data_IF_702202351833
#
_entry.id   IF_702202351833
#
_cell.length_a   1.000
_cell.length_b   1.000
_cell.length_c   1.000
_cell.angle_alpha   90.00
_cell.angle_beta   90.00
_cell.angle_gamma   90.00
#
_symmetry.space_group_name_H-M   'P 1'
#
loop_
_entity.id
_entity.type
_entity.pdbx_description
1 polymer ?
#
# COMPACT_ATOMS: atom_id res chain seq x y z
N UNK A 1 -12.25 5.87 -6.63
CA UNK A 1 -10.89 5.38 -6.84
C UNK A 1 -10.95 3.71 -7.43
N UNK A 2 -10.71 3.50 -9.03
CA UNK A 2 -10.65 2.18 -9.63
C UNK A 2 -9.66 1.46 -8.50
N UNK A 3 -9.46 0.52 -8.37
CA UNK A 3 -8.74 -0.32 -7.75
C UNK A 3 -8.60 -1.55 -9.30
N UNK A 4 -7.58 -1.04 -10.00
CA UNK A 4 -6.90 -1.75 -10.75
C UNK A 4 -6.35 -3.25 -10.09
N UNK A 5 -7.04 -4.12 -10.85
CA UNK A 5 -6.93 -5.63 -9.99
C UNK A 5 -6.16 -6.63 -10.58
N UNK A 6 -4.96 -5.49 -10.83
CA UNK A 6 -4.14 -6.80 -11.37
C UNK A 6 -2.37 -7.08 -10.96
N UNK A 7 -2.60 -8.32 -10.16
CA UNK A 7 -1.42 -8.42 -9.44
C UNK A 7 -0.11 -8.37 -9.35
N UNK A 8 0.17 -7.12 -9.52
CA UNK A 8 0.99 -6.59 -10.14
C UNK A 8 2.27 -6.51 -8.53
N UNK A 9 3.80 -6.44 -8.80
CA UNK A 9 4.58 -6.80 -7.83
C UNK A 9 5.66 -5.89 -8.06
N UNK A 10 6.04 -4.84 -7.17
CA UNK A 10 7.25 -4.09 -6.89
C UNK A 10 8.96 -4.20 -6.92
N UNK A 11 9.46 -3.72 -7.10
CA UNK A 11 10.90 -3.85 -7.35
C UNK A 11 10.94 -5.18 -6.15
N UNK A 12 10.27 -5.33 -4.77
CA UNK A 12 11.43 -5.80 -3.74
C UNK A 12 10.10 -6.92 -3.80
N UNK A 13 8.79 -6.80 -5.03
CA UNK A 13 8.02 -8.27 -4.60
C UNK A 13 6.61 -8.04 -4.02
N UNK A 14 6.58 -6.82 -3.05
CA UNK A 14 5.12 -6.55 -2.65
C UNK A 14 4.15 -5.99 -3.40
N UNK A 15 2.92 -7.04 -3.23
CA UNK A 15 1.59 -6.76 -3.90
C UNK A 15 1.72 -4.69 -4.46
N UNK A 16 1.93 -4.72 -5.25
CA UNK A 16 1.37 -3.04 -5.40
C UNK A 16 0.20 -2.53 -4.63
N UNK A 17 -0.98 -3.09 -5.02
CA UNK A 17 -2.58 -3.13 -4.10
C UNK A 17 -2.30 -2.64 -2.39
N UNK A 18 -1.50 -3.92 -2.34
CA UNK A 18 -1.04 -3.91 -1.01
C UNK A 18 0.12 -2.90 -0.05
N UNK A 19 0.75 -2.82 -0.89
CA UNK A 19 1.53 -1.56 -0.55
C UNK A 19 0.87 -0.55 -0.54
N UNK A 20 0.02 -0.04 -1.17
CA UNK A 20 -1.19 1.40 -0.91
C UNK A 20 -1.63 1.31 0.17
N UNK A 21 -2.31 -0.17 0.16
CA UNK A 21 -3.20 0.00 1.86
C UNK A 21 -1.99 -0.23 2.64
N UNK A 22 -1.09 -0.90 2.82
CA UNK A 22 -0.14 -0.17 3.98
C UNK A 22 0.30 0.58 4.10
N UNK A 23 0.39 1.92 3.02
CA UNK A 23 1.11 2.78 3.48
C UNK A 23 -0.13 3.83 4.04
N UNK A 24 -1.43 3.80 3.59
CA UNK A 24 -2.86 4.38 3.96
C UNK A 24 -2.21 4.08 5.66
N UNK A 25 -2.32 2.56 5.83
CA UNK A 25 -2.64 2.23 7.09
C UNK A 25 -1.40 2.91 8.32
N UNK A 26 -0.42 2.73 8.00
CA UNK A 26 0.49 3.20 8.61
C UNK A 26 0.72 4.58 8.89
N UNK A 27 -0.03 5.75 7.57
CA UNK A 27 -0.29 7.20 7.88
C UNK A 27 -1.05 7.36 9.05
N UNK A 28 -2.44 6.67 9.15
CA UNK A 28 -3.21 6.63 10.00
C UNK A 28 -2.95 6.22 11.48
N UNK A 29 -2.24 4.84 11.28
CA UNK A 29 -1.57 4.86 12.98
C UNK A 29 -0.29 5.40 13.14
N UNK A 30 0.16 6.77 12.76
CA UNK A 30 1.41 7.76 12.64
C UNK A 30 2.53 7.05 12.41
N UNK A 31 2.89 5.67 12.03
CA UNK A 31 4.36 5.29 11.57
C UNK A 31 5.21 5.79 10.58
N UNK A 32 5.72 6.73 10.83
CA UNK A 32 5.97 7.96 9.50
C UNK A 32 7.09 6.87 9.00
N UNK A 33 7.99 6.65 9.75
CA UNK A 33 9.21 5.70 9.16
C UNK A 33 8.34 4.61 8.12
N UNK A 34 7.94 3.68 8.37
CA UNK A 34 6.93 2.50 7.60
C UNK A 34 6.17 3.32 6.74
N UNK A 35 5.63 4.45 6.53
CA UNK A 35 4.84 5.31 5.54
C UNK A 35 5.84 5.60 4.77
N UNK A 36 6.91 6.17 5.09
CA UNK A 36 8.12 6.80 4.16
C UNK A 36 8.25 5.37 2.90
N UNK A 37 8.79 3.67 4.00
CA UNK A 37 9.07 2.85 3.53
C UNK A 37 7.93 2.63 2.19
N UNK A 38 6.83 2.22 2.60
CA UNK A 38 5.71 2.27 1.93
C UNK A 38 5.37 3.07 0.44
N UNK A 39 5.88 4.41 0.37
CA UNK A 39 5.58 5.01 -0.41
C UNK A 39 6.79 5.16 -1.43
N UNK A 40 8.39 5.08 -0.60
CA UNK A 40 9.24 4.64 -1.13
C UNK A 40 9.79 3.26 -2.28
N UNK A 41 8.55 2.44 -1.98
CA UNK A 41 8.67 0.83 -2.36
C UNK A 41 7.76 1.48 -3.55
N UNK A 42 6.84 2.18 -3.80
CA UNK A 42 5.78 2.26 -4.79
C UNK A 42 6.84 3.26 -5.45
N UNK A 43 7.54 4.46 -5.17
CA UNK A 43 8.92 5.57 -5.84
C UNK A 43 9.37 4.92 -6.59
N UNK A 44 10.61 3.93 -6.17
CA UNK A 44 11.46 3.28 -6.81
C UNK A 44 10.99 2.00 -7.38
N UNK A 45 10.38 1.47 -7.46
CA UNK A 45 9.57 0.76 -8.31
C UNK A 45 9.23 1.57 -9.53
N UNK A 46 9.34 2.24 -9.74
CA UNK A 46 9.08 3.36 -10.93
C UNK A 46 7.71 3.65 -11.21
N UNK A 47 6.62 3.54 -10.04
CA UNK A 47 5.11 4.48 -10.39
C UNK A 47 5.50 5.65 -9.34
N UNK A 48 5.74 6.61 -10.19
CA UNK A 48 6.91 7.82 -8.93
C UNK A 48 5.36 8.82 -8.82
N UNK A 49 4.79 8.95 -10.54
CA UNK A 49 2.94 9.41 -10.30
C UNK A 49 2.53 9.20 -9.49
N UNK A 50 2.24 8.06 -9.74
CA UNK A 50 1.03 6.97 -8.91
C UNK A 50 1.35 7.39 -7.15
N UNK A 51 2.76 7.39 -6.71
CA UNK A 51 3.13 7.42 -5.71
C UNK A 51 2.37 9.53 -5.10
N UNK A 52 2.45 9.97 -5.93
CA UNK A 52 2.04 11.62 -5.70
C UNK A 52 0.75 11.56 -5.74
N UNK A 53 0.14 11.17 -6.97
CA UNK A 53 -1.47 11.12 -7.09
C UNK A 53 -2.06 10.33 -5.71
N UNK A 54 -1.85 8.92 -5.24
CA UNK A 54 -2.10 8.35 -4.32
C UNK A 54 -1.98 9.13 -2.87
N UNK A 55 -0.73 9.70 -2.59
CA UNK A 55 -0.94 10.48 -1.39
C UNK A 55 -1.42 11.40 -1.63
N UNK A 56 -1.61 12.65 -2.68
CA UNK A 56 -3.09 13.80 -2.84
C UNK A 56 -4.74 13.08 -3.18
N UNK A 57 -4.96 11.86 -2.95
CA UNK A 57 -5.56 11.23 -2.73
C UNK A 57 -6.21 11.23 -1.51
N UNK A 58 -4.77 10.42 -0.43
CA UNK A 58 -5.25 10.23 0.88
C UNK A 58 -5.41 11.74 1.47
N UNK A 59 -4.37 12.79 1.13
CA UNK A 59 -4.59 14.01 2.06
C UNK A 59 -6.33 14.69 2.05
N UNK A 60 -6.66 14.73 0.51
CA UNK A 60 -7.96 14.73 -0.11
C UNK A 60 -9.19 14.46 0.75
N UNK A 61 -9.00 12.90 1.06
CA UNK A 61 -9.99 12.21 1.72
C UNK A 61 -10.05 12.42 2.71
N UNK A 62 -8.47 12.58 3.47
CA UNK A 62 -8.29 12.19 4.67
C UNK A 62 -7.99 13.48 5.78
N UNK A 63 -7.53 14.14 5.24
CA UNK A 63 -6.69 15.19 6.25
C UNK A 63 -6.88 16.41 5.46
N UNK A 64 -7.21 17.15 4.50
CA UNK A 64 -8.05 17.84 3.90
C UNK A 64 -9.44 19.04 4.49
N UNK A 65 -9.75 18.07 5.61
CA UNK A 65 -11.04 18.75 6.61
C UNK A 65 -10.26 19.01 7.72
N UNK A 66 -9.32 19.05 8.08
CA UNK A 66 -8.54 19.34 9.09
C UNK A 66 -7.37 20.29 9.21
N UNK A 67 -7.17 20.13 7.89
CA UNK A 67 -6.03 20.85 7.20
C UNK A 67 -5.91 21.50 6.04
N UNK A 68 -6.58 22.12 6.11
CA UNK A 68 -7.06 22.76 4.89
C UNK A 68 -6.02 23.65 4.18
N UNK A 69 -5.35 24.73 5.04
CA UNK A 69 -4.08 25.56 4.42
C UNK A 69 -3.30 24.02 3.65
N UNK A 70 -2.86 22.92 4.43
CA UNK A 70 -1.80 22.06 3.74
C UNK A 70 -1.80 22.00 2.02
N UNK A 71 -2.80 22.18 1.50
CA UNK A 71 -3.61 21.90 0.28
C UNK A 71 -2.39 22.57 -0.81
N UNK A 72 -2.41 23.85 -0.12
CA UNK A 72 -1.36 24.83 -1.70
C UNK A 72 -0.04 24.18 -1.51
N UNK A 73 0.39 24.20 0.00
CA UNK A 73 1.47 23.42 -0.23
C UNK A 73 2.12 22.40 -0.95
N UNK A 74 0.90 21.53 -0.45
CA UNK A 74 1.41 19.89 -0.89
C UNK A 74 1.08 20.31 -2.36
N UNK A 75 0.38 20.50 -3.10
CA UNK A 75 0.23 21.10 -4.51
C UNK A 75 1.97 21.59 -5.12
N UNK A 76 2.03 22.81 -4.52
CA UNK A 76 3.46 22.88 -4.68
C UNK A 76 4.58 22.62 -4.89
N UNK A 77 4.76 21.34 -3.74
CA UNK A 77 5.53 20.66 -3.38
C UNK A 77 5.76 18.98 -4.89
N UNK A 78 3.82 19.02 -5.12
CA UNK A 78 4.14 18.34 -6.29
C UNK A 78 4.55 19.06 -7.89
N UNK A 79 4.52 20.17 -7.72
CA UNK A 79 4.66 20.55 -9.64
C UNK A 79 6.27 20.98 -9.23
N UNK A 80 6.85 21.39 -7.85
CA UNK A 80 8.26 21.08 -8.06
C UNK A 80 9.04 19.74 -8.70
N UNK A 81 8.52 19.11 -8.15
CA UNK A 81 8.65 17.79 -8.33
C UNK A 81 8.19 17.09 -9.65
N UNK A 82 7.26 17.83 -10.27
CA UNK A 82 6.93 17.06 -11.53
C UNK A 82 7.72 18.27 -12.50
N UNK A 83 8.28 19.36 -12.16
CA UNK A 83 9.16 20.17 -12.77
C UNK A 83 10.82 19.76 -13.15
N UNK A 84 11.29 18.88 -12.19
CA UNK A 84 12.30 18.63 -11.65
C UNK A 84 12.36 17.37 -11.33
N UNK A 85 12.13 15.85 -12.05
CA UNK A 85 11.69 14.81 -11.13
C UNK A 85 13.02 14.10 -9.89
N UNK A 86 14.20 14.72 -9.47
CA UNK A 86 15.48 14.39 -8.93
C UNK A 86 15.04 15.10 -7.24
N UNK A 87 14.08 15.48 -7.59
CA UNK A 87 14.04 15.81 -6.08
C UNK A 87 12.71 15.35 -5.28
N UNK A 88 13.60 13.54 -5.61
CA UNK A 88 12.85 12.54 -4.24
C UNK A 88 12.68 12.54 -3.21
N UNK A 89 12.80 13.62 -2.35
CA UNK A 89 12.62 13.84 -1.32
C UNK A 89 11.49 14.69 -0.85
N UNK A 90 10.61 15.41 -2.34
CA UNK A 90 9.31 15.91 -1.63
C UNK A 90 8.74 14.85 -1.64
N UNK A 91 8.32 13.65 -2.25
CA UNK A 91 7.32 12.97 -1.34
C UNK A 91 7.55 12.60 -0.22
N UNK A 92 8.91 12.60 0.08
CA UNK A 92 8.54 12.08 1.69
C UNK A 92 8.57 13.35 2.38
N UNK A 93 8.57 14.57 1.72
CA UNK A 93 8.84 15.86 3.03
C UNK A 93 6.68 16.15 2.89
N UNK A 94 5.99 15.43 2.19
CA UNK A 94 4.41 15.14 2.00
C UNK A 94 4.18 14.32 3.17
N UNK A 95 4.83 13.10 3.15
CA UNK A 95 4.34 12.66 4.16
C UNK A 95 4.82 12.37 5.44
N UNK A 96 6.02 13.21 5.71
CA UNK A 96 6.51 13.51 7.24
C UNK A 96 5.30 14.81 7.70
N UNK A 97 5.18 15.39 7.30
CA UNK A 97 4.19 16.77 6.77
C UNK A 97 2.69 15.98 7.42
N UNK A 98 2.27 15.12 6.65
CA UNK A 98 0.81 15.03 6.83
C UNK A 98 1.13 13.56 7.93
N UNK A 99 2.15 13.24 8.29
CA UNK A 99 2.24 12.67 9.43
C UNK A 99 1.77 13.00 10.75
N UNK A 100 1.94 14.03 11.00
CA UNK A 100 1.45 14.88 11.98
C UNK A 100 0.65 15.39 12.36
N UNK A 101 -0.45 15.35 11.35
CA UNK A 101 -1.64 16.02 11.25
C UNK A 101 -2.61 15.07 11.66
N UNK A 102 -3.45 16.05 12.04
CA UNK A 102 -4.74 15.27 12.76
C UNK A 102 -5.57 14.94 11.48
N UNK A 103 -6.28 13.51 11.63
CA UNK A 103 -7.06 13.43 10.48
C UNK A 103 -8.93 12.99 10.35
N UNK A 104 -9.79 13.08 9.72
CA UNK A 104 -10.96 12.40 9.51
C UNK A 104 -11.57 11.25 8.33
N UNK A 105 -11.65 10.06 9.09
CA UNK A 105 -12.13 9.08 8.10
C UNK A 105 -13.23 9.16 7.97
N UNK A 106 -14.19 10.03 8.38
CA UNK A 106 -15.81 10.11 7.67
C UNK A 106 -15.82 9.73 6.09
N UNK A 107 -15.38 10.59 5.46
CA UNK A 107 -15.34 10.51 4.11
C UNK A 107 -15.08 9.51 3.57
N UNK A 108 -13.92 8.99 3.74
CA UNK A 108 -13.17 7.95 3.13
C UNK A 108 -14.07 6.90 3.56
N UNK A 109 -14.93 6.39 4.80
CA UNK A 109 -15.82 5.22 5.27
C UNK A 109 -16.54 5.34 4.51
N UNK A 110 -17.14 6.51 4.26
CA UNK A 110 -18.34 6.57 3.82
C UNK A 110 -18.23 6.69 2.01
N UNK A 111 -17.22 7.36 1.29
CA UNK A 111 -17.12 6.73 0.18
C UNK A 111 -16.49 5.43 -0.40
N UNK A 112 -15.55 5.17 0.24
CA UNK A 112 -15.50 3.41 -0.11
C UNK A 112 -16.19 2.37 0.80
N UNK A 113 -16.56 2.40 1.93
CA UNK A 113 -17.37 1.06 2.10
C UNK A 113 -19.16 1.56 2.19
N UNK A 114 -19.25 2.52 1.11
CA UNK A 114 -20.62 2.66 1.08
C UNK A 114 -21.72 2.79 2.55
N UNK A 115 -20.66 3.29 3.38
CA UNK A 115 -21.62 3.57 4.57
C UNK A 115 -22.25 5.12 4.95
N UNK A 116 -22.79 5.07 6.51
CA UNK A 116 -23.23 6.42 6.66
C UNK A 116 -22.38 6.20 7.87
N UNK A 117 -21.57 7.43 8.06
CA UNK A 117 -21.01 7.80 9.51
C UNK A 117 -21.77 9.35 10.11
N UNK A 118 -21.37 9.49 11.70
CA UNK A 118 -22.26 10.59 12.35
C UNK A 118 -20.78 11.50 11.74
N UNK A 119 -21.62 12.80 11.39
CA UNK A 119 -20.76 13.78 10.88
C UNK A 119 -19.81 14.11 12.00
N UNK A 120 -18.20 14.29 12.01
CA UNK A 120 -17.69 14.96 12.68
C UNK A 120 -17.87 16.24 13.68
N UNK A 121 -18.22 16.79 14.83
CA UNK A 121 -18.03 17.59 15.32
C UNK A 121 -16.65 18.53 14.70
N UNK A 122 -17.39 19.75 14.03
CA UNK A 122 -16.31 20.83 13.64
C UNK A 122 -15.55 20.49 14.48
N UNK A 123 -13.99 21.13 13.89
CA UNK A 123 -13.10 20.65 14.87
C UNK A 123 -12.42 22.49 14.57
N UNK A 124 -12.48 23.29 16.01
CA UNK A 124 -11.50 24.51 15.38
C UNK A 124 -10.11 24.50 15.10
N UNK A 125 -9.85 24.48 13.81
CA UNK A 125 -8.79 23.66 13.14
C UNK A 125 -7.44 24.80 13.73
N UNK A 126 -6.53 24.07 14.26
CA UNK A 126 -5.42 25.07 14.91
C UNK A 126 -4.77 25.71 13.39
N UNK A 127 -4.43 27.27 13.53
CA UNK A 127 -4.08 27.47 12.18
C UNK A 127 -2.03 27.13 11.88
N UNK A 128 -1.95 26.10 11.81
CA UNK A 128 -0.64 25.71 11.66
C UNK A 128 -0.04 25.12 9.87
N UNK A 129 0.68 25.62 9.01
CA UNK A 129 1.02 25.93 8.32
C UNK A 129 2.52 25.26 8.08
N UNK A 130 2.48 24.44 8.74
CA UNK A 130 3.90 24.18 8.73
C UNK A 130 4.41 22.95 8.02
N UNK A 131 5.45 23.01 7.44
CA UNK A 131 6.33 21.97 6.62
C UNK A 131 6.87 21.65 7.30
N UNK A 132 7.18 19.96 7.04
CA UNK A 132 8.27 19.14 7.75
C UNK A 132 9.23 18.77 6.50
N UNK A 133 10.43 19.33 5.98
CA UNK A 133 11.08 19.12 5.06
C UNK A 133 11.69 18.03 5.73
N UNK A 134 11.89 16.59 4.69
CA UNK A 134 12.82 15.62 4.32
C UNK A 134 14.11 16.50 3.60
N UNK A 135 14.76 15.93 3.90
CA UNK A 135 16.86 15.49 3.42
C UNK A 135 17.11 14.73 2.61
N UNK A 136 18.06 15.10 1.78
CA UNK A 136 18.42 13.81 0.91
C UNK A 136 18.99 12.46 1.89
N UNK A 137 20.08 13.11 2.95
CA UNK A 137 20.27 12.28 4.02
C UNK A 137 19.37 11.47 4.53
N UNK A 138 18.05 11.63 4.23
CA UNK A 138 16.70 11.07 5.04
C UNK A 138 16.61 9.84 4.32
N UNK A 139 16.72 10.26 3.03
CA UNK A 139 16.11 9.35 1.88
C UNK A 139 17.23 8.24 1.57
N UNK A 140 18.52 8.62 2.30
CA UNK A 140 19.25 7.17 1.58
C UNK A 140 18.64 5.94 2.13
N UNK A 141 18.61 6.21 3.35
CA UNK A 141 17.66 4.69 3.69
C UNK A 141 16.91 3.94 2.97
N UNK A 142 15.99 4.49 1.85
CA UNK A 142 15.04 4.02 1.44
C UNK A 142 15.26 3.99 -0.25
N UNK A 143 16.50 4.59 -0.59
CA UNK A 143 16.32 4.17 -1.89
C UNK A 143 17.09 2.82 -2.24
N UNK A 144 16.96 2.39 -3.45
CA UNK A 144 17.54 0.81 -4.12
C UNK A 144 18.54 0.71 -3.90
N UNK A 145 18.49 -0.16 -2.58
CA UNK A 145 20.03 -0.91 -2.20
C UNK A 145 20.44 -1.46 -3.81
N UNK A 146 21.40 -2.28 -3.70
CA UNK A 146 22.07 -2.97 -4.79
C UNK A 146 23.39 -3.90 -3.84
N UNK A 147 22.98 -5.18 -3.38
CA UNK A 147 23.53 -5.99 -3.07
C UNK A 147 24.69 -7.04 -3.94
N UNK A 148 25.47 -7.58 -3.36
CA UNK A 148 26.50 -8.04 -3.57
C UNK A 148 26.05 -9.40 -4.62
N UNK A 149 25.04 -10.00 -4.84
CA UNK A 149 24.20 -10.96 -4.92
C UNK A 149 22.75 -10.91 -4.95
N UNK A 150 22.43 -10.79 -6.06
CA UNK A 150 20.95 -10.83 -6.19
C UNK A 150 19.85 -11.23 -5.52
N UNK A 151 20.16 -12.93 -4.80
CA UNK A 151 19.38 -12.95 -4.07
C UNK A 151 19.74 -12.50 -2.67
N UNK A 152 20.22 -11.62 -2.51
CA UNK A 152 19.88 -10.74 -1.17
C UNK A 152 18.77 -9.59 -1.05
N UNK A 153 18.54 -9.52 -2.41
CA UNK A 153 17.42 -7.78 -2.64
C UNK A 153 16.91 -8.22 -1.61
N UNK A 154 16.00 -9.41 -0.81
CA UNK A 154 14.97 -9.34 -0.11
C UNK A 154 15.37 -9.14 1.16
N UNK A 155 16.33 -10.13 1.48
CA UNK A 155 16.76 -9.73 2.43
C UNK A 155 17.42 -9.11 3.33
N UNK A 156 17.69 -8.03 2.53
CA UNK A 156 18.72 -6.86 2.73
C UNK A 156 17.07 -5.44 2.57
N UNK A 157 16.47 -5.56 1.77
CA UNK A 157 15.92 -4.23 1.35
C UNK A 157 13.98 -4.39 1.98
N UNK A 158 13.71 -5.76 2.53
CA UNK A 158 12.07 -6.01 2.56
C UNK A 158 12.40 -5.96 3.94
N UNK A 159 11.69 -4.69 4.73
CA UNK A 159 11.60 -4.00 6.09
C UNK A 159 10.44 -4.45 6.93
N UNK A 160 9.26 -4.00 6.61
CA UNK A 160 8.28 -3.75 7.12
C UNK A 160 7.24 -5.06 6.55
N UNK A 161 6.32 -5.95 6.95
CA UNK A 161 5.71 -7.09 6.54
C UNK A 161 4.49 -5.93 6.06
N UNK A 162 3.44 -6.65 4.69
CA UNK A 162 2.46 -6.19 4.38
C UNK A 162 1.46 -6.08 5.35
N UNK A 163 0.41 -5.29 5.79
CA UNK A 163 -0.63 -5.09 6.53
C UNK A 163 -1.94 -6.28 6.13
N UNK A 164 -1.63 -6.97 5.92
CA UNK A 164 -3.11 -7.88 5.62
C UNK A 164 -4.20 -8.25 6.41
N UNK A 165 -4.15 -7.46 7.53
CA UNK A 165 -5.56 -7.95 8.73
C UNK A 165 -6.36 -6.67 7.64
N UNK A 166 -6.27 -6.06 6.53
CA UNK A 166 -7.57 -5.32 5.84
C UNK A 166 -8.02 -6.04 4.65
N UNK A 167 -7.21 -6.87 4.32
CA UNK A 167 -7.73 -7.41 2.68
C UNK A 167 -8.93 -7.67 2.43
N UNK A 168 -9.51 -8.12 3.27
CA UNK A 168 -11.13 -8.45 2.67
C UNK A 168 -12.00 -7.16 3.16
N UNK A 169 -11.00 -6.11 3.73
CA UNK A 169 -12.22 -4.60 3.78
C UNK A 169 -12.11 -4.12 2.59
N UNK A 170 -10.26 -4.00 2.07
CA UNK A 170 -10.27 -3.51 0.44
C UNK A 170 -10.61 -4.45 -0.41
N UNK A 171 -10.67 -5.14 -0.34
CA UNK A 171 -11.08 -6.46 -1.79
C UNK A 171 -10.00 -6.63 -2.33
N UNK A 172 -8.97 -7.09 -1.33
CA UNK A 172 -7.26 -7.32 -1.71
C UNK A 172 -7.57 -9.06 -1.53
N UNK A 173 -7.98 -9.58 -3.12
CA UNK A 173 -7.74 -11.41 -2.87
C UNK A 173 -6.54 -11.41 -2.19
N UNK A 174 -5.90 -12.45 -1.61
CA UNK A 174 -4.93 -13.03 -1.60
C UNK A 174 -4.34 -13.42 -2.79
N UNK A 175 -2.90 -12.79 -3.11
CA UNK A 175 -2.26 -12.65 -4.30
C UNK A 175 -2.25 -14.49 -5.04
N UNK A 176 -2.18 -14.68 -6.48
CA UNK A 176 -1.71 -15.97 -6.98
C UNK A 176 -0.23 -16.04 -6.51
N UNK A 177 0.57 -15.06 -6.30
CA UNK A 177 2.18 -15.21 -6.12
C UNK A 177 1.91 -15.86 -4.38
N UNK A 178 2.33 -17.05 -4.86
CA UNK A 178 2.32 -18.07 -3.46
C UNK A 178 3.19 -18.64 -3.87
N UNK A 179 3.69 -19.82 -2.72
CA UNK A 179 5.05 -20.54 -2.82
C UNK A 179 5.11 -21.16 -3.98
N UNK A 180 4.10 -21.84 -4.88
CA UNK A 180 3.82 -22.83 -5.84
C UNK A 180 4.22 -21.54 -7.55
N UNK A 181 4.00 -19.96 -7.05
CA UNK A 181 4.23 -19.00 -8.34
C UNK A 181 5.49 -18.41 -8.27
N UNK A 182 6.58 -18.63 -6.97
CA UNK A 182 7.27 -18.09 -6.93
C UNK A 182 8.64 -17.74 -8.24
N UNK A 183 8.74 -19.10 -8.96
CA UNK A 183 9.54 -19.58 -10.01
C UNK A 183 9.43 -18.75 -11.09
N UNK A 184 8.16 -17.77 -10.81
CA UNK A 184 7.34 -17.21 -11.87
C UNK A 184 7.60 -15.65 -11.50
N UNK A 185 8.34 -15.23 -10.69
CA UNK A 185 8.03 -13.67 -9.90
C UNK A 185 8.51 -12.81 -10.75
N UNK A 186 9.12 -12.88 -12.36
CA UNK A 186 9.59 -11.85 -12.56
C UNK A 186 8.14 -11.45 -13.83
N UNK A 187 7.52 -12.73 -14.63
CA UNK A 187 6.33 -12.21 -15.15
C UNK A 187 5.37 -11.54 -14.36
N UNK A 188 5.07 -11.58 -12.96
CA UNK A 188 4.23 -10.71 -11.96
C UNK A 188 4.78 -9.50 -11.80
N UNK A 189 6.61 -8.96 -12.41
CA UNK A 189 6.69 -7.97 -12.37
C UNK A 189 7.13 -7.16 -13.65
N UNK A 190 6.27 -7.90 -14.72
CA UNK A 190 6.41 -7.76 -15.92
C UNK A 190 5.46 -6.27 -16.09
N UNK A 191 4.96 -5.70 -15.64
CA UNK A 191 4.42 -4.20 -15.56
C UNK A 191 4.88 -3.06 -14.83
N UNK A 192 5.89 -3.62 -13.96
CA UNK A 192 6.73 -2.96 -12.97
C UNK A 192 7.51 -1.79 -13.86
N UNK A 193 7.90 -1.09 -13.91
CA UNK A 193 8.79 0.13 -14.76
C UNK A 193 10.35 -0.14 -14.13
N UNK A 194 10.66 -0.57 -12.63
CA UNK A 194 11.73 -0.82 -12.21
C UNK A 194 12.42 -2.38 -13.17
N UNK A 195 11.21 -3.44 -13.07
CA UNK A 195 11.41 -4.42 -13.74
C UNK A 195 11.79 -4.49 -15.20
N UNK A 196 10.57 -3.81 -16.01
CA UNK A 196 10.58 -3.54 -17.63
C UNK A 196 11.84 -3.34 -17.80
N UNK A 197 12.47 -1.94 -17.36
CA UNK A 197 14.18 -1.07 -17.56
C UNK A 197 15.16 -2.92 -17.65
N UNK A 198 15.09 -3.80 -16.96
CA UNK A 198 16.03 -4.79 -16.97
C UNK A 198 15.53 -6.08 -17.69
N UNK A 199 14.63 -6.49 -18.32
CA UNK A 199 14.17 -7.27 -19.36
C UNK A 199 14.27 -6.77 -20.19
N UNK A 200 13.95 -4.96 -20.76
CA UNK A 200 14.29 -4.35 -21.73
C UNK A 200 15.54 -4.46 -22.02
N UNK A 201 16.83 -4.35 -21.44
CA UNK A 201 18.11 -4.23 -21.11
C UNK A 201 18.49 -5.57 -21.59
N UNK A 202 18.02 -6.80 -21.40
CA UNK A 202 18.30 -8.01 -21.62
C UNK A 202 17.38 -8.64 -22.68
N UNK A 203 16.95 -8.10 -23.66
CA UNK A 203 15.66 -7.88 -24.67
C UNK A 203 14.89 -9.46 -24.44
N UNK A 204 14.41 -9.32 -23.20
CA UNK A 204 13.23 -10.42 -22.38
C UNK A 204 12.15 -10.40 -23.65
N UNK A 205 11.38 -11.53 -23.69
CA UNK A 205 9.90 -11.57 -24.45
C UNK A 205 9.00 -12.19 -23.22
N UNK A 206 8.33 -11.66 -23.23
CA UNK A 206 7.28 -12.44 -22.30
C UNK A 206 6.36 -13.55 -23.20
N UNK A 207 5.97 -13.95 -22.55
CA UNK A 207 5.39 -15.38 -22.52
C UNK A 207 4.22 -15.57 -22.08
N UNK A 208 2.88 -15.20 -22.35
CA UNK A 208 2.07 -15.20 -21.58
C UNK A 208 1.23 -16.86 -21.46
N UNK A 209 1.62 -17.58 -21.93
CA UNK A 209 0.96 -18.70 -21.93
C UNK A 209 1.63 -19.63 -21.06
N UNK A 210 2.62 -19.30 -20.34
CA UNK A 210 3.80 -19.47 -19.39
C UNK A 210 3.46 -19.33 -18.55
N UNK A 211 3.61 -17.91 -18.06
CA UNK A 211 3.75 -17.27 -17.26
C UNK A 211 5.21 -16.63 -17.28
N UNK A 212 5.91 -16.67 -18.27
CA UNK A 212 7.68 -16.50 -18.09
C UNK A 212 8.43 -15.43 -19.01
N UNK A 213 9.12 -14.90 -18.73
CA UNK A 213 10.28 -14.05 -19.63
C UNK A 213 11.19 -14.56 -20.02
N UNK A 214 11.69 -15.30 -21.44
CA UNK A 214 12.53 -15.94 -21.88
C UNK A 214 13.21 -14.73 -22.36
N UNK A 215 14.57 -15.51 -22.29
CA UNK A 215 15.78 -14.47 -22.67
C UNK A 215 16.68 -15.70 -23.82
N UNK A 216 17.63 -15.22 -24.94
CA UNK A 216 18.59 -15.99 -25.38
C UNK A 216 19.42 -16.21 -24.24
N UNK A 217 20.48 -16.95 -24.54
CA UNK A 217 21.35 -17.89 -23.75
C UNK A 217 22.72 -17.11 -23.22
N UNK A 218 23.22 -15.84 -23.83
CA UNK A 218 23.43 -15.11 -23.74
C UNK A 218 23.32 -13.54 -22.84
N UNK A 219 21.91 -13.40 -23.25
CA UNK A 219 21.10 -12.11 -22.05
C UNK A 219 20.69 -13.03 -20.83
N UNK A 220 20.60 -14.17 -20.95
CA UNK A 220 20.24 -14.92 -20.03
C UNK A 220 21.13 -14.82 -18.42
N UNK A 221 22.10 -14.98 -18.41
CA UNK A 221 23.41 -15.33 -17.82
C UNK A 221 23.41 -13.97 -17.21
N UNK A 222 23.63 -12.99 -18.18
CA UNK A 222 23.76 -11.48 -17.63
C UNK A 222 22.52 -10.93 -16.89
N UNK A 223 21.19 -11.47 -17.23
CA UNK A 223 20.42 -10.75 -16.40
C UNK A 223 19.89 -11.82 -15.29
N UNK A 224 20.44 -13.17 -14.53
CA UNK A 224 20.36 -14.16 -13.83
C UNK A 224 21.59 -13.44 -12.86
N UNK A 225 22.79 -13.02 -13.32
CA UNK A 225 23.91 -13.00 -12.60
C UNK A 225 23.38 -11.80 -11.63
N UNK A 226 23.25 -10.59 -12.40
CA UNK A 226 22.84 -9.09 -11.82
C UNK A 226 21.53 -9.10 -11.14
N UNK A 227 20.48 -9.44 -11.84
CA UNK A 227 19.25 -9.30 -10.94
C UNK A 227 18.24 -10.80 -10.37
N UNK A 228 18.72 -11.80 -10.63
CA UNK A 228 18.02 -12.89 -9.97
C UNK A 228 17.62 -13.03 -8.78
N UNK A 229 16.65 -12.41 -8.44
CA UNK A 229 15.90 -12.36 -6.78
C UNK A 229 15.84 -13.77 -6.21
N UNK A 230 15.62 -14.90 -6.49
CA UNK A 230 15.22 -15.81 -5.98
C UNK A 230 14.29 -16.13 -5.13
N UNK A 231 13.17 -15.40 -4.90
CA UNK A 231 12.02 -15.74 -4.16
C UNK A 231 12.06 -17.02 -3.30
N UNK A 232 11.72 -18.26 -3.88
CA UNK A 232 11.69 -19.34 -3.69
C UNK A 232 13.11 -19.76 -2.49
N UNK A 233 14.10 -19.39 -2.85
CA UNK A 233 14.58 -19.92 -1.80
C UNK A 233 15.10 -18.84 -0.44
N UNK A 234 14.57 -17.97 -0.17
CA UNK A 234 14.51 -17.14 0.56
C UNK A 234 13.74 -17.76 2.08
N UNK A 235 14.24 -17.42 3.04
CA UNK A 235 13.77 -17.84 4.35
C UNK A 235 12.30 -17.35 4.50
N UNK A 236 11.42 -18.48 5.17
CA UNK A 236 10.17 -17.84 5.46
C UNK A 236 9.58 -16.46 6.19
N UNK A 237 10.08 -16.08 7.05
CA UNK A 237 10.33 -14.68 7.67
C UNK A 237 10.50 -13.64 6.51
N UNK A 238 11.43 -14.01 5.73
CA UNK A 238 11.49 -12.72 4.62
C UNK A 238 9.96 -12.63 3.36
N UNK A 239 9.79 -14.11 3.44
CA UNK A 239 8.53 -14.74 2.46
C UNK A 239 6.90 -13.83 3.08
N UNK A 240 7.22 -14.38 4.03
CA UNK A 240 6.17 -13.37 5.08
C UNK A 240 5.60 -12.05 5.17
N UNK A 241 6.94 -11.22 5.01
CA UNK A 241 7.16 -9.73 4.32
C UNK A 241 6.13 -9.34 3.53
N UNK A 242 6.46 -10.14 2.09
CA UNK A 242 5.81 -9.37 1.35
C UNK A 242 4.17 -10.43 0.38
N UNK A 243 4.58 -11.55 1.31
CA UNK A 243 3.44 -12.28 1.45
C UNK A 243 1.55 -12.70 2.49
N UNK A 244 1.97 -11.52 3.71
CA UNK A 244 1.72 -11.16 4.85
C UNK A 244 1.57 -12.57 5.33
N UNK A 245 0.74 -12.61 6.27
CA UNK A 245 0.02 -13.66 7.29
C UNK A 245 -0.67 -15.10 6.82
N UNK A 246 -1.13 -15.51 6.94
CA UNK A 246 -1.98 -16.83 6.39
C UNK A 246 -3.34 -16.82 7.71
N UNK A 247 -2.64 -16.77 8.59
CA UNK A 247 -4.01 -17.04 10.03
C UNK A 247 -4.05 -15.58 10.37
N UNK A 248 -4.02 -14.36 9.84
CA UNK A 248 -3.60 -12.79 10.27
C UNK A 248 -5.36 -12.22 10.51
N UNK A 249 -5.62 -12.44 11.64
CA UNK A 249 -7.63 -11.70 12.16
C UNK A 249 -7.52 -10.63 11.05
N UNK A 250 -8.46 -11.13 9.94
CA UNK A 250 -9.23 -9.62 9.01
C UNK A 250 -10.32 -8.76 10.14
N UNK A 251 -9.69 -7.35 9.77
CA UNK A 251 -10.35 -6.92 10.53
C UNK A 251 -12.35 -6.67 9.76
N UNK A 252 -13.04 -6.00 10.84
CA UNK A 252 -14.81 -5.93 10.07
C UNK A 252 -14.65 -4.40 10.15
N UNK A 253 -15.79 -3.62 9.47
CA UNK A 253 -15.71 -2.22 9.11
C UNK A 253 -16.06 -1.78 10.32
N UNK A 254 -16.74 -2.48 11.13
CA UNK A 254 -16.41 -1.65 12.34
C UNK A 254 -15.76 -1.98 13.64
N UNK A 255 -14.52 -3.03 13.18
CA UNK A 255 -13.32 -3.20 13.81
C UNK A 255 -12.45 -1.52 13.38
N UNK A 256 -12.66 -1.42 12.06
CA UNK A 256 -12.10 -0.22 11.33
C UNK A 256 -12.04 0.86 12.11
N UNK A 257 -13.56 1.05 12.04
CA UNK A 257 -14.40 2.62 11.98
C UNK A 257 -13.64 2.99 13.21
N UNK A 258 -13.78 1.85 14.56
CA UNK A 258 -13.80 2.10 15.84
C UNK A 258 -12.11 2.26 15.87
N UNK A 259 -11.05 1.41 15.44
CA UNK A 259 -9.64 1.96 14.92
C UNK A 259 -9.24 3.09 14.50
N UNK A 260 -9.84 3.78 13.82
CA UNK A 260 -9.60 4.89 13.33
C UNK A 260 -10.16 5.76 13.39
N UNK A 261 -11.30 6.03 14.17
CA UNK A 261 -12.47 7.39 14.71
C UNK A 261 -13.24 7.40 14.00
N UNK A 262 -13.66 7.05 13.00
CA UNK A 262 -15.16 6.61 12.54
C UNK A 262 -16.22 6.41 13.50
N UNK A 263 -17.58 6.82 13.65
CA UNK A 263 -18.88 6.50 13.95
C UNK A 263 -20.11 6.29 13.05
N UNK A 264 -19.76 4.92 12.70
CA UNK A 264 -21.28 4.36 12.02
C UNK A 264 -22.35 4.68 12.93
N UNK A 265 -23.26 5.28 11.68
CA UNK A 265 -24.83 5.45 12.16
C UNK A 265 -25.63 3.70 11.97
N UNK A 266 -25.40 3.30 13.32
CA UNK A 266 -26.10 2.00 13.43
C UNK A 266 -28.01 2.36 13.84
N UNK A 267 -28.66 1.93 12.63
CA UNK A 267 -30.10 1.87 12.83
C UNK A 267 -30.14 0.87 13.99
N UNK A 268 -30.58 1.53 15.15
CA UNK A 268 -31.03 0.44 16.49
C UNK A 268 -32.15 -0.03 15.86
N UNK A 269 -32.46 -1.46 15.57
CA UNK A 269 -33.41 -2.28 15.57
C UNK A 269 -33.71 -2.46 16.68
N UNK A 270 -35.24 -2.13 17.05
CA UNK A 270 -36.27 -1.99 17.96
C UNK A 270 -36.18 -3.48 17.93
N UNK A 271 -35.31 -4.44 19.20
CA UNK A 271 -35.90 -6.07 19.01
C UNK A 271 -37.34 -5.38 20.00
N UNK A 272 -38.45 -5.17 19.78
CA UNK A 272 -39.48 -5.78 20.46
C UNK A 272 -39.63 -7.18 21.06
N UNK A 273 -39.13 -7.10 22.48
CA UNK A 273 -39.23 -8.15 22.76
C UNK A 273 -41.14 -8.39 22.61
N UNK A 274 -41.41 -9.35 21.74
CA UNK A 274 -42.52 -10.34 21.94
C UNK A 274 -42.20 -11.48 22.80
N UNK A 275 -43.48 -10.74 24.07
CA UNK A 275 -43.61 -11.65 25.15
C UNK A 275 -43.98 -13.04 24.31
N UNK A 276 -43.48 -14.24 25.24
CA UNK A 276 -43.60 -15.57 25.35
C UNK A 276 -44.75 -16.22 24.84
N UNK A 277 -44.98 -17.07 23.80
CA UNK A 277 -45.99 -17.63 23.98
C UNK A 277 -45.78 -19.09 23.78
N UNK A 278 -46.17 -20.10 24.95
CA UNK A 278 -46.01 -21.55 25.73
C UNK A 278 -46.31 -22.43 24.58
N UNK A 279 -45.36 -23.61 24.51
CA UNK A 279 -45.46 -24.63 24.29
C UNK A 279 -47.12 -25.14 23.79
N UNK A 280 -47.02 -26.12 22.29
CA UNK A 280 -48.02 -27.56 22.06
C UNK A 280 -48.22 -27.40 20.67
N UNK A 281 -47.61 -28.41 20.28
CA UNK A 281 -48.55 -29.56 18.93
C UNK A 281 -48.18 -30.81 19.60
N UNK A 282 -49.29 -30.96 19.66
CA UNK A 282 -49.21 -32.59 19.67
C UNK A 282 -49.68 -33.53 18.18
N UNK A 283 -48.96 -34.60 17.90
CA UNK A 283 -49.40 -34.96 16.44
C UNK A 283 -50.20 -35.96 16.92
N UNK A 284 -51.78 -35.77 15.59
CA UNK A 284 -51.96 -37.08 14.87
C UNK A 284 -51.83 -36.84 13.55
#
# INVERSE_FOLDING_TARGET
MNIDNNDYRTRYLYSKLEVKQSLLLALLEKKTDEALFWAYELYFSGFKDDAFEYLANIYETIYSFENPRLRESIQKIWDEWSDNPNLDCHLGTIIMTISTRKYQMHQFVETYFAVKCVKPAISVSVKMNLIIRMKEVDLEKYKTIVPDKPRNYLKLACRFPIRSETRVLFDSPPSDFSQKNYYHWLYYCKETPFWIEKITKCRGIINEENRDIQFDDDNKEEFYDEWAIEPDEQPVSVKLLFTGKADERQLSITDFCNKYGASLITKKLKITKTLALTNSITYT
#
